data_IF_768029634946
#
_entry.id   IF_768029634946
#
_cell.length_a   1.000
_cell.length_b   1.000
_cell.length_c   1.000
_cell.angle_alpha   90.00
_cell.angle_beta   90.00
_cell.angle_gamma   90.00
#
_symmetry.space_group_name_H-M   'P 1'
#
loop_
_entity.id
_entity.type
_entity.pdbx_description
1 polymer ?
#
# COMPACT_ATOMS: atom_id res chain seq x y z
N UNK A 1 -4.59 -5.18 -10.50
CA UNK A 1 -5.16 -4.45 -11.56
C UNK A 1 -5.71 -3.07 -11.08
N UNK A 2 -5.31 -1.98 -11.82
CA UNK A 2 -5.60 -0.87 -11.32
C UNK A 2 -7.68 -0.62 -11.64
N UNK A 3 -8.18 -0.14 -10.68
CA UNK A 3 -9.37 -0.03 -11.39
C UNK A 3 -10.04 1.90 -11.33
N UNK A 4 -10.31 2.11 -12.68
CA UNK A 4 -10.23 3.31 -13.07
C UNK A 4 -11.00 4.45 -12.33
N UNK A 5 -12.32 3.98 -11.62
CA UNK A 5 -12.57 5.03 -10.39
C UNK A 5 -11.86 5.70 -9.24
N UNK A 6 -11.06 4.83 -8.92
CA UNK A 6 -10.22 4.93 -7.87
C UNK A 6 -9.09 5.27 -8.31
N UNK A 7 -8.26 5.36 -9.30
CA UNK A 7 -6.96 5.86 -9.86
C UNK A 7 -7.45 7.70 -10.26
N UNK A 8 -8.83 7.81 -10.63
CA UNK A 8 -9.03 9.30 -10.69
C UNK A 8 -9.70 9.84 -9.56
N UNK A 9 -10.02 9.40 -8.22
CA UNK A 9 -10.75 9.93 -7.05
C UNK A 9 -10.32 9.50 -5.83
N UNK A 10 -8.96 8.50 -5.72
CA UNK A 10 -8.58 8.00 -5.22
C UNK A 10 -9.76 7.16 -4.08
N UNK A 11 -9.15 6.37 -3.02
CA UNK A 11 -10.11 5.41 -2.15
C UNK A 11 -10.25 6.49 -1.35
N UNK A 12 -11.62 6.28 -0.34
CA UNK A 12 -11.86 6.42 0.80
C UNK A 12 -11.56 5.89 2.35
N UNK A 13 -10.52 4.81 1.78
CA UNK A 13 -10.15 3.92 3.10
C UNK A 13 -8.64 4.82 3.00
N UNK A 14 -8.10 5.26 1.90
CA UNK A 14 -6.81 6.07 1.97
C UNK A 14 -6.32 7.47 2.33
N UNK A 15 -6.13 7.53 3.78
CA UNK A 15 -6.08 9.12 4.22
C UNK A 15 -4.74 9.93 3.55
N UNK A 16 -4.42 10.10 2.68
CA UNK A 16 -3.39 10.50 1.58
C UNK A 16 -4.01 11.56 0.69
N UNK A 17 -3.11 12.01 -0.59
CA UNK A 17 -3.91 12.79 -1.24
C UNK A 17 -3.87 11.87 -2.64
N UNK A 18 -4.98 12.36 -3.90
CA UNK A 18 -5.08 11.09 -4.87
C UNK A 18 -3.88 10.61 -5.57
N UNK A 19 -2.27 11.42 -5.77
CA UNK A 19 -1.55 11.31 -6.60
C UNK A 19 -0.38 10.41 -5.56
N UNK A 20 -0.81 10.46 -4.03
CA UNK A 20 0.09 8.99 -3.46
C UNK A 20 -0.61 8.00 -3.52
N UNK A 21 -2.03 7.65 -3.43
CA UNK A 21 -2.95 6.52 -3.76
C UNK A 21 -2.36 6.30 -5.08
N UNK A 22 -2.21 6.97 -6.26
CA UNK A 22 -1.67 6.50 -7.73
C UNK A 22 0.01 6.27 -7.54
N UNK A 23 0.35 6.40 -6.25
CA UNK A 23 1.78 5.93 -6.32
C UNK A 23 1.51 4.34 -5.76
N UNK A 24 0.68 4.72 -4.37
CA UNK A 24 0.08 3.28 -4.02
C UNK A 24 0.03 1.95 -4.88
N UNK A 25 -1.30 2.27 -6.04
CA UNK A 25 -1.61 1.28 -6.53
C UNK A 25 -0.37 0.82 -7.63
N UNK A 26 0.44 1.58 -7.79
CA UNK A 26 1.24 1.44 -9.52
C UNK A 26 1.91 0.53 -8.58
N UNK A 27 2.77 0.84 -7.20
CA UNK A 27 4.26 -0.06 -6.84
C UNK A 27 3.36 -1.21 -6.18
N UNK A 28 1.79 -1.28 -5.59
CA UNK A 28 1.30 -2.71 -5.59
C UNK A 28 1.22 -3.91 -6.59
N UNK A 29 1.11 -3.16 -7.89
CA UNK A 29 0.88 -3.93 -9.28
C UNK A 29 2.06 -4.35 -9.80
N UNK A 30 3.20 -3.32 -9.72
CA UNK A 30 4.88 -3.44 -10.08
C UNK A 30 5.07 -4.19 -8.96
N UNK A 31 4.68 -4.59 -7.68
CA UNK A 31 5.13 -5.99 -6.69
C UNK A 31 4.54 -7.09 -6.99
N UNK A 32 3.26 -7.11 -7.58
CA UNK A 32 2.65 -8.68 -7.75
C UNK A 32 3.43 -8.85 -9.39
N UNK A 33 3.78 -7.94 -10.29
CA UNK A 33 4.31 -7.77 -11.48
C UNK A 33 5.55 -8.95 -11.57
N UNK A 34 6.38 -8.25 -10.01
CA UNK A 34 7.95 -8.59 -9.13
C UNK A 34 7.61 -10.04 -8.70
N UNK A 35 6.47 -10.63 -8.63
CA UNK A 35 6.66 -11.88 -7.57
C UNK A 35 6.07 -11.61 -6.17
N UNK A 36 5.73 -10.41 -5.30
CA UNK A 36 5.81 -10.11 -4.03
C UNK A 36 3.85 -10.11 -4.10
N UNK A 37 3.64 -11.35 -3.35
CA UNK A 37 2.65 -11.61 -2.46
C UNK A 37 1.90 -10.31 -1.73
N UNK A 38 0.34 -10.83 -1.11
CA UNK A 38 -0.12 -9.76 -0.22
C UNK A 38 0.65 -9.45 1.49
N UNK A 39 0.50 -8.66 1.62
CA UNK A 39 1.09 -8.20 2.87
C UNK A 39 -0.12 -7.55 3.95
N UNK A 40 0.11 -7.75 5.09
CA UNK A 40 -0.60 -6.66 6.40
C UNK A 40 -0.09 -6.20 7.46
N UNK A 41 -0.65 -5.23 8.05
CA UNK A 41 -0.03 -4.45 8.74
C UNK A 41 0.43 -4.72 10.00
N UNK A 42 2.17 -4.36 9.47
CA UNK A 42 2.83 -5.25 10.69
C UNK A 42 3.05 -4.42 12.47
N UNK A 43 2.09 -3.71 12.64
CA UNK A 43 1.54 -2.93 13.94
C UNK A 43 1.10 -1.86 13.85
N UNK A 44 0.65 -1.47 15.36
CA UNK A 44 -0.32 -0.25 15.29
C UNK A 44 1.08 0.92 15.25
N UNK A 45 0.45 2.00 14.28
CA UNK A 45 1.27 3.36 13.98
C UNK A 45 2.42 3.05 13.25
N UNK A 46 2.82 1.95 12.43
CA UNK A 46 3.61 1.49 11.64
C UNK A 46 3.20 1.85 10.27
N UNK A 47 4.05 1.91 9.21
CA UNK A 47 3.52 1.95 7.79
C UNK A 47 2.73 1.13 7.17
N UNK A 48 1.92 1.08 6.42
CA UNK A 48 1.10 -0.36 5.60
C UNK A 48 2.46 -0.22 5.02
N UNK A 49 2.00 -1.71 4.26
CA UNK A 49 3.31 -2.15 3.42
C UNK A 49 2.78 -1.92 2.03
N UNK A 50 3.06 -1.31 1.00
CA UNK A 50 3.00 -1.51 -0.09
C UNK A 50 2.07 -1.99 -0.85
N UNK A 51 2.84 -3.53 -0.36
CA UNK A 51 1.84 -4.76 -0.73
C UNK A 51 0.60 -5.30 0.32
N UNK A 52 0.12 -4.26 0.90
CA UNK A 52 -1.02 -4.44 2.11
C UNK A 52 -1.70 -3.96 0.84
N UNK A 53 -3.17 -4.56 1.02
CA UNK A 53 -4.95 -4.12 0.50
C UNK A 53 -5.30 -2.98 1.78
N UNK A 54 -4.66 -1.78 1.36
CA UNK A 54 -4.97 -0.52 2.36
C UNK A 54 -6.14 -0.15 2.05
N UNK A 55 -7.13 -0.22 0.70
CA UNK A 55 -8.07 -0.03 0.50
C UNK A 55 -9.25 -0.36 1.53
N UNK A 56 -8.97 -2.10 2.23
CA UNK A 56 -10.08 -2.81 2.91
C UNK A 56 -9.92 -2.15 4.63
N UNK A 57 -8.99 -1.16 4.89
CA UNK A 57 -8.23 -0.69 5.93
C UNK A 57 -7.24 -1.05 6.38
N UNK A 58 -6.65 -0.21 7.42
CA UNK A 58 -5.23 -0.04 7.49
C UNK A 58 -5.00 -0.72 8.75
N UNK A 59 -6.04 -1.51 9.70
CA UNK A 59 -5.77 -2.64 10.56
C UNK A 59 -4.83 -1.55 12.27
N UNK A 60 -4.59 -0.48 11.85
CA UNK A 60 -3.93 0.70 12.98
C UNK A 60 -2.74 0.89 12.25
N UNK A 61 -2.10 0.52 11.63
CA UNK A 61 -1.40 1.28 10.82
C UNK A 61 -1.69 2.53 10.23
N UNK A 62 -0.46 3.35 9.67
CA UNK A 62 -0.39 4.39 9.21
C UNK A 62 -0.21 4.57 7.58
N UNK A 63 -1.58 5.20 6.61
CA UNK A 63 -1.52 4.85 5.01
C UNK A 63 0.38 5.34 4.56
N UNK A 64 0.93 4.50 3.35
CA UNK A 64 1.70 4.87 2.94
C UNK A 64 1.87 4.26 1.37
N UNK A 65 2.48 4.61 0.61
CA UNK A 65 2.28 4.35 -0.96
C UNK A 65 3.84 3.57 -1.12
N UNK A 66 4.98 3.74 -0.39
CA UNK A 66 6.04 3.54 -0.43
C UNK A 66 6.49 2.10 -0.19
N UNK A 67 7.40 1.29 -1.37
CA UNK A 67 7.92 0.10 -0.75
C UNK A 67 9.56 0.29 0.15
N UNK A 68 9.57 1.35 0.36
CA UNK A 68 11.13 1.34 1.06
C UNK A 68 11.26 2.68 1.64
N UNK A 69 11.78 2.82 2.78
CA UNK A 69 11.67 4.33 3.46
C UNK A 69 13.40 4.88 2.69
N UNK A 70 13.43 6.09 3.25
CA UNK A 70 14.30 6.89 2.45
C UNK A 70 15.66 6.70 3.02
N UNK A 71 15.98 5.43 3.61
CA UNK A 71 17.20 4.20 3.77
C UNK A 71 17.54 3.19 3.22
N UNK A 72 16.54 2.94 2.10
CA UNK A 72 16.22 2.01 1.20
C UNK A 72 15.24 0.61 2.36
N UNK A 73 15.68 1.08 3.27
CA UNK A 73 14.98 -0.28 4.09
C UNK A 73 13.32 -0.64 3.76
N UNK A 74 13.41 -2.24 3.49
CA UNK A 74 11.81 -2.79 2.96
C UNK A 74 10.82 -2.48 4.16
N UNK A 75 9.73 -1.44 3.32
CA UNK A 75 8.55 -1.25 4.75
C UNK A 75 7.28 -2.47 4.53
N UNK A 76 8.09 -3.94 5.35
CA UNK A 76 6.96 -5.25 4.86
C UNK A 76 6.33 -5.63 6.08
N UNK A 77 5.35 -6.39 5.82
CA UNK A 77 4.48 -6.90 6.95
C UNK A 77 4.44 -8.35 7.10
N UNK A 78 3.69 -9.35 7.87
CA UNK A 78 3.16 -10.44 7.85
C UNK A 78 3.01 -10.64 6.20
N UNK A 79 3.08 -11.99 6.03
CA UNK A 79 2.58 -12.36 4.53
C UNK A 79 1.31 -12.77 4.50
N UNK A 80 0.11 -12.50 4.11
CA UNK A 80 -1.12 -13.31 4.02
C UNK A 80 -1.91 -13.27 2.22
N UNK A 81 -2.99 -14.20 2.12
CA UNK A 81 -3.18 -14.59 0.84
C UNK A 81 -3.70 -13.44 -0.18
#
# INVERSE_FOLDING_TARGET
MVNLKRWQLGSPQFDGPVAEYRALIINHEVGHWLGRGHETCPGKGRPAPAMMQQIDGLKGCVANAWPYDAKGRYLGGPKVP
#
